data_IF_512458931873
#
_entry.id   IF_512458931873
#
_cell.length_a   1.000
_cell.length_b   1.000
_cell.length_c   1.000
_cell.angle_alpha   90.00
_cell.angle_beta   90.00
_cell.angle_gamma   90.00
#
_symmetry.space_group_name_H-M   'P 1'
#
loop_
_entity.id
_entity.type
_entity.pdbx_description
1 polymer ?
#
# COMPACT_ATOMS: atom_id res chain seq x y z
N UNK A 1 19.31 13.57 -0.52
CA UNK A 1 17.52 13.84 0.87
C UNK A 1 17.59 12.90 2.11
N UNK A 2 17.48 13.62 3.15
CA UNK A 2 17.58 12.63 4.30
C UNK A 2 16.68 11.72 4.53
N UNK A 3 16.62 10.43 4.83
CA UNK A 3 15.85 9.47 5.17
C UNK A 3 14.66 9.84 6.28
N UNK A 4 15.14 10.58 7.39
CA UNK A 4 13.88 11.41 8.24
C UNK A 4 13.28 12.71 7.68
N UNK A 5 13.90 13.08 6.29
CA UNK A 5 12.38 13.73 5.91
C UNK A 5 11.93 13.27 4.84
N UNK A 6 12.03 12.12 3.66
CA UNK A 6 11.65 11.46 3.70
C UNK A 6 10.28 10.71 4.26
N UNK A 7 10.91 10.15 5.71
CA UNK A 7 9.53 9.88 6.47
C UNK A 7 8.52 10.98 6.85
N UNK A 8 8.92 12.25 6.69
CA UNK A 8 7.74 13.49 7.27
C UNK A 8 6.93 13.85 6.14
N UNK A 9 7.73 13.78 5.06
CA UNK A 9 6.40 13.98 3.74
C UNK A 9 5.96 12.50 3.52
N UNK A 10 6.19 11.81 3.94
CA UNK A 10 5.68 10.55 3.76
C UNK A 10 4.17 10.30 4.86
N UNK A 11 4.43 10.92 5.83
CA UNK A 11 3.69 11.65 7.01
C UNK A 11 2.12 12.31 6.78
N UNK A 12 2.66 13.05 6.21
CA UNK A 12 1.89 14.07 5.59
C UNK A 12 0.91 13.90 4.51
N UNK A 13 1.55 13.10 3.51
CA UNK A 13 1.06 12.73 2.59
C UNK A 13 0.61 11.79 2.35
N UNK A 14 0.50 10.81 3.81
CA UNK A 14 -0.83 10.06 4.42
C UNK A 14 -1.81 10.59 4.99
N UNK A 15 -1.58 11.89 6.00
CA UNK A 15 -2.52 12.68 6.57
C UNK A 15 -3.49 13.26 5.37
N UNK A 16 -2.86 13.94 4.59
CA UNK A 16 -3.67 14.35 3.02
C UNK A 16 -4.40 12.83 2.76
N UNK A 17 -4.09 11.62 2.50
CA UNK A 17 -4.79 10.57 1.58
C UNK A 17 -5.65 10.13 2.65
N UNK A 18 -5.24 10.10 4.11
CA UNK A 18 -6.39 9.89 5.07
C UNK A 18 -7.93 10.69 4.63
N UNK A 19 -7.62 12.02 3.51
CA UNK A 19 -9.18 13.02 4.01
C UNK A 19 -9.53 13.13 2.49
N UNK A 20 -8.84 12.26 1.83
CA UNK A 20 -9.54 11.89 0.32
C UNK A 20 -8.43 12.42 -0.32
N UNK A 21 -7.14 12.66 -0.28
CA UNK A 21 -6.21 13.53 -1.18
C UNK A 21 -6.08 12.40 -2.13
N UNK A 22 -6.56 12.10 -3.56
CA UNK A 22 -5.70 11.14 -4.28
C UNK A 22 -4.71 11.35 -5.06
N UNK A 23 -4.40 12.85 -5.12
CA UNK A 23 -2.98 13.26 -5.63
C UNK A 23 -2.11 12.75 -4.34
N UNK A 24 -1.94 13.32 -2.97
CA UNK A 24 -1.31 12.83 -2.19
C UNK A 24 -1.44 11.45 -1.89
N UNK A 25 -1.84 10.25 -1.91
CA UNK A 25 -1.69 8.73 -2.31
C UNK A 25 -1.30 8.37 -3.69
N UNK A 26 -1.50 9.10 -4.60
CA UNK A 26 -0.67 8.96 -5.74
C UNK A 26 0.78 8.95 -6.03
N UNK A 27 1.58 10.40 -5.34
CA UNK A 27 3.00 10.27 -4.84
C UNK A 27 3.16 8.93 -3.87
N UNK A 28 2.59 8.88 -3.13
CA UNK A 28 2.70 7.75 -1.99
C UNK A 28 2.91 6.29 -2.59
N UNK A 29 1.90 6.01 -3.61
CA UNK A 29 2.10 4.92 -4.24
C UNK A 29 2.77 4.80 -5.29
N UNK A 30 3.11 6.10 -5.71
CA UNK A 30 4.39 6.22 -7.11
C UNK A 30 6.11 5.56 -6.02
N UNK A 31 5.68 6.39 -4.62
CA UNK A 31 7.02 6.22 -3.95
C UNK A 31 7.36 4.59 -3.46
N UNK A 32 6.34 3.86 -3.41
CA UNK A 32 6.25 2.91 -2.11
C UNK A 32 6.17 1.62 -3.56
N UNK A 33 5.55 1.67 -4.42
CA UNK A 33 5.33 0.80 -5.81
C UNK A 33 6.46 0.37 -6.52
N UNK A 34 7.17 1.10 -6.89
CA UNK A 34 8.48 0.84 -7.25
C UNK A 34 9.21 -0.58 -5.96
N UNK A 35 9.37 -0.40 -5.27
CA UNK A 35 9.63 -1.22 -4.49
C UNK A 35 8.69 -2.54 -3.90
N UNK A 36 7.49 -2.52 -3.75
CA UNK A 36 6.05 -3.49 -3.67
C UNK A 36 6.38 -4.52 -5.22
N UNK A 37 6.54 -3.78 -5.76
CA UNK A 37 6.93 -4.52 -7.60
C UNK A 37 8.33 -5.05 -7.21
N UNK A 38 9.30 -4.85 -6.78
CA UNK A 38 10.26 -5.72 -6.84
C UNK A 38 10.36 -6.63 -5.58
N UNK A 39 9.28 -6.60 -4.48
CA UNK A 39 9.21 -7.49 -3.76
C UNK A 39 8.05 -8.66 -4.19
N UNK A 40 7.11 -8.25 -4.84
CA UNK A 40 6.18 -9.31 -5.48
C UNK A 40 6.82 -9.90 -6.57
N UNK A 41 7.72 -9.41 -7.75
CA UNK A 41 8.40 -10.24 -8.53
C UNK A 41 9.09 -10.94 -7.74
N UNK A 42 10.13 -11.23 -6.81
CA UNK A 42 11.23 -11.45 -5.89
C UNK A 42 10.17 -12.85 -5.27
N UNK A 43 8.88 -12.89 -4.80
CA UNK A 43 8.34 -13.68 -4.46
C UNK A 43 7.33 -14.85 -5.55
N UNK A 44 6.72 -13.88 -6.37
CA UNK A 44 5.78 -14.50 -7.35
C UNK A 44 6.55 -14.70 -8.65
N UNK A 45 8.16 -14.56 -9.32
CA UNK A 45 8.55 -14.60 -10.22
C UNK A 45 7.63 -14.17 -11.33
N UNK A 46 6.70 -13.63 -11.51
CA UNK A 46 5.83 -13.72 -12.70
C UNK A 46 5.34 -11.91 -12.44
N UNK A 47 5.49 -11.33 -14.08
CA UNK A 47 4.94 -10.12 -13.89
C UNK A 47 4.08 -9.47 -13.62
N UNK A 48 3.26 -10.42 -14.66
CA UNK A 48 1.35 -9.85 -14.58
C UNK A 48 1.04 -10.20 -13.36
N UNK A 49 1.21 -11.35 -12.34
CA UNK A 49 0.68 -11.43 -11.07
C UNK A 49 1.27 -10.53 -10.07
N UNK A 50 2.40 -10.35 -10.79
CA UNK A 50 3.46 -9.20 -9.60
C UNK A 50 2.39 -7.58 -9.35
N UNK A 51 2.69 -7.54 -10.61
CA UNK A 51 1.77 -6.18 -10.92
C UNK A 51 0.22 -6.23 -10.08
N UNK A 52 -0.42 -7.23 -10.62
CA UNK A 52 -2.11 -7.51 -10.05
C UNK A 52 -1.53 -7.34 -8.41
N UNK A 53 -0.87 -7.82 -7.96
CA UNK A 53 -0.67 -7.94 -6.77
C UNK A 53 -0.31 -6.93 -5.85
N UNK A 54 0.40 -5.90 -6.40
CA UNK A 54 0.65 -4.71 -6.08
C UNK A 54 -0.36 -3.70 -6.12
N UNK A 55 -0.93 -3.73 -7.36
CA UNK A 55 -2.31 -2.99 -7.64
C UNK A 55 -3.28 -3.28 -6.67
N UNK A 56 -3.85 -4.35 -6.09
CA UNK A 56 -4.80 -4.72 -5.08
C UNK A 56 -4.29 -4.12 -4.08
N UNK A 57 -3.12 -4.47 -3.52
CA UNK A 57 -2.44 -4.21 -2.49
C UNK A 57 -2.66 -2.34 -2.15
N UNK A 58 -2.41 -1.48 -3.52
CA UNK A 58 -2.80 0.00 -3.55
C UNK A 58 -4.47 -0.20 -3.33
N UNK A 59 -4.82 -0.43 -3.97
CA UNK A 59 -6.45 -0.46 -4.00
C UNK A 59 -7.38 -0.60 -2.65
N UNK A 60 -6.37 -1.91 -1.83
CA UNK A 60 -6.31 -1.89 -0.16
C UNK A 60 -6.21 -0.93 0.70
N UNK A 61 -4.59 -0.61 0.49
CA UNK A 61 -4.11 0.27 1.10
C UNK A 61 -5.33 1.58 1.18
N UNK A 62 -5.59 2.05 0.14
CA UNK A 62 -6.25 3.15 -0.23
C UNK A 62 -7.84 3.12 0.71
N UNK A 63 -8.25 1.71 0.68
CA UNK A 63 -10.22 1.56 1.02
C UNK A 63 -9.96 1.89 2.77
N UNK A 64 -8.40 1.52 2.68
CA UNK A 64 -8.45 0.89 4.49
C UNK A 64 -7.33 2.21 5.53
N UNK A 65 -7.05 2.55 4.27
CA UNK A 65 -5.88 4.48 4.67
C UNK A 65 -7.07 5.70 5.46
N UNK A 66 -8.88 6.06 5.57
CA UNK A 66 -9.58 6.27 6.10
C UNK A 66 -9.59 5.98 7.94
N UNK A 67 -9.37 4.82 7.68
CA UNK A 67 -9.53 3.97 9.18
C UNK A 67 -8.18 3.80 9.91
N UNK A 68 -6.97 4.33 9.41
CA UNK A 68 -5.80 3.72 9.89
C UNK A 68 -5.72 5.18 11.17
N UNK A 69 -5.87 4.81 11.89
CA UNK A 69 -6.00 5.95 13.06
C UNK A 69 -4.61 6.29 13.50
N UNK A 70 -3.92 5.70 13.21
CA UNK A 70 -2.20 5.74 12.95
C UNK A 70 -1.59 4.87 12.35
N UNK A 71 -0.23 5.87 11.37
CA UNK A 71 0.22 5.30 10.70
C UNK A 71 1.32 4.74 11.37
N UNK A 72 1.20 4.92 12.44
CA UNK A 72 2.57 3.35 12.88
C UNK A 72 2.06 2.27 13.59
N UNK A 73 1.01 2.34 13.53
CA UNK A 73 0.23 0.79 13.78
C UNK A 73 0.60 -0.34 12.60
N UNK A 74 0.90 -1.13 13.45
CA UNK A 74 1.12 -2.11 12.51
C UNK A 74 -0.02 -2.96 12.41
N UNK A 75 -0.31 -3.04 10.55
CA UNK A 75 -1.54 -3.27 9.99
C UNK A 75 -1.80 -4.72 10.61
N UNK A 76 -2.70 -4.48 11.09
CA UNK A 76 -3.89 -5.67 11.36
C UNK A 76 -4.72 -6.02 10.15
N UNK A 77 -3.57 -6.84 9.35
CA UNK A 77 -4.38 -8.03 8.15
C UNK A 77 -5.46 -8.33 8.85
N UNK A 78 -7.23 -8.20 8.24
CA UNK A 78 -7.89 -9.29 8.40
C UNK A 78 -7.84 -10.59 7.95
N UNK A 79 -7.44 -11.56 8.43
CA UNK A 79 -7.01 -12.74 8.15
C UNK A 79 -8.56 -12.99 7.82
N UNK A 80 -9.06 -14.03 6.72
CA UNK A 80 -10.14 -14.45 6.52
C UNK A 80 -10.51 -13.78 4.83
N UNK A 81 -9.50 -14.60 3.71
CA UNK A 81 -10.81 -14.56 2.71
C UNK A 81 -11.27 -15.80 2.67
N UNK A 82 -12.82 -15.60 1.93
CA UNK A 82 -13.68 -16.44 2.29
C UNK A 82 -14.21 -17.09 0.85
N UNK A 83 -13.02 -16.69 -0.02
CA UNK A 83 -13.48 -17.69 -1.18
C UNK A 83 -12.65 -19.15 -1.73
N UNK A 84 -11.80 -19.99 -1.01
CA UNK A 84 -11.84 -21.21 -0.91
C UNK A 84 -12.81 -22.27 -0.57
N UNK A 85 -13.27 -22.68 -1.80
CA UNK A 85 -14.56 -23.69 -2.08
C UNK A 85 -14.06 -24.38 -3.09
N UNK A 86 -13.64 -25.98 -2.81
CA UNK A 86 -13.18 -26.92 -3.99
C UNK A 86 -14.79 -26.73 -4.25
N UNK A 87 -14.93 -27.21 -5.72
CA UNK A 87 -15.80 -28.07 -6.39
C UNK A 87 -15.93 -29.73 -5.70
#
# INVERSE_FOLDING_TARGET
MDAREDDRLDRDLVEQAQHGDREAFAILARTHGDRLMAIAHRILRDVGRAEDAVQQTLVIAWRELPGLRDPDAPSRWPEGDPDDRPA
#
